data_IF_563004600047
#
_entry.id   IF_563004600047
#
_cell.length_a   1.000
_cell.length_b   1.000
_cell.length_c   1.000
_cell.angle_alpha   90.00
_cell.angle_beta   90.00
_cell.angle_gamma   90.00
#
_symmetry.space_group_name_H-M   'P 1'
#
loop_
_entity.id
_entity.type
_entity.pdbx_description
1 polymer ?
#
# COMPACT_ATOMS: atom_id res chain seq x y z
N UNK A 1 35.15 -25.04 6.24
CA UNK A 1 34.42 -25.77 5.27
C UNK A 1 33.12 -25.44 5.72
N UNK A 2 32.53 -24.93 4.19
CA UNK A 2 30.91 -24.53 4.28
C UNK A 2 30.23 -25.49 4.63
N UNK A 3 29.10 -25.56 5.28
CA UNK A 3 27.98 -26.55 5.96
C UNK A 3 26.77 -26.03 5.22
N UNK A 4 25.72 -26.86 4.52
CA UNK A 4 25.24 -26.78 3.98
C UNK A 4 23.55 -26.79 4.77
N UNK A 5 23.86 -27.06 5.73
CA UNK A 5 22.74 -27.78 6.58
C UNK A 5 22.20 -26.29 7.32
N UNK A 6 23.44 -25.40 7.69
CA UNK A 6 23.32 -24.22 8.42
C UNK A 6 22.86 -23.31 7.59
N UNK A 7 22.90 -23.35 5.64
CA UNK A 7 22.31 -22.75 5.06
C UNK A 7 20.91 -22.79 4.58
N UNK A 8 20.30 -24.12 5.40
CA UNK A 8 19.23 -24.35 5.06
C UNK A 8 18.13 -23.91 6.28
N UNK A 9 19.22 -24.08 7.15
CA UNK A 9 18.32 -23.52 8.58
C UNK A 9 18.39 -21.96 8.75
N UNK A 10 19.16 -21.21 8.33
CA UNK A 10 19.31 -19.78 7.85
C UNK A 10 18.21 -19.21 7.06
N UNK A 11 18.24 -20.03 5.99
CA UNK A 11 16.82 -19.62 5.03
C UNK A 11 15.62 -20.02 5.55
N UNK A 12 15.19 -20.72 6.51
CA UNK A 12 13.79 -21.29 7.26
C UNK A 12 13.70 -19.94 7.69
N UNK A 13 14.76 -19.88 8.89
CA UNK A 13 14.65 -18.51 10.01
C UNK A 13 14.20 -16.98 9.03
N UNK A 14 14.86 -16.81 8.08
CA UNK A 14 14.96 -16.40 6.96
C UNK A 14 12.99 -15.74 6.54
N UNK A 15 12.55 -17.09 5.92
CA UNK A 15 11.26 -17.07 5.64
C UNK A 15 10.90 -16.51 6.08
N UNK A 16 10.74 -16.99 7.91
CA UNK A 16 9.61 -16.14 9.13
C UNK A 16 9.96 -14.83 9.39
N UNK A 17 11.36 -14.24 8.80
CA UNK A 17 11.41 -12.74 9.19
C UNK A 17 11.01 -12.13 8.04
N UNK A 18 10.51 -12.32 6.52
CA UNK A 18 9.82 -12.10 5.39
C UNK A 18 7.97 -12.10 5.48
N UNK A 19 7.78 -13.23 6.09
CA UNK A 19 6.56 -13.59 6.20
C UNK A 19 5.78 -12.12 7.73
N UNK A 20 6.97 -12.20 8.67
CA UNK A 20 6.77 -11.14 9.69
C UNK A 20 6.87 -9.55 8.94
N UNK A 21 7.72 -9.56 8.00
CA UNK A 21 7.66 -8.05 7.47
C UNK A 21 6.55 -7.77 6.84
N UNK A 22 6.00 -8.53 5.88
CA UNK A 22 5.65 -8.38 4.76
C UNK A 22 3.81 -8.28 5.50
N UNK A 23 3.83 -9.14 6.74
CA UNK A 23 2.16 -8.47 7.68
C UNK A 23 2.15 -7.66 8.48
N UNK A 24 3.40 -6.96 8.69
CA UNK A 24 3.40 -5.60 8.88
C UNK A 24 3.50 -4.75 8.74
N UNK A 25 3.83 -4.69 7.08
CA UNK A 25 3.35 -3.52 5.99
C UNK A 25 1.56 -3.89 6.28
N UNK A 26 1.46 -4.41 5.80
CA UNK A 26 -0.20 -5.17 5.75
C UNK A 26 -0.87 -4.30 7.46
N UNK A 27 -0.39 -4.70 8.16
CA UNK A 27 -1.14 -3.87 9.39
C UNK A 27 -1.00 -2.86 9.43
N UNK A 28 -0.07 -1.99 8.64
CA UNK A 28 0.20 -0.38 8.66
C UNK A 28 -1.03 -0.13 7.56
N UNK A 29 -1.15 -0.85 6.53
CA UNK A 29 -2.19 -0.24 5.73
C UNK A 29 -3.83 -0.45 6.44
N UNK A 30 -3.46 -1.78 6.78
CA UNK A 30 -5.25 -1.93 7.92
C UNK A 30 -5.64 -1.11 8.71
N UNK A 31 -4.05 -0.10 9.71
CA UNK A 31 -4.43 0.20 10.41
C UNK A 31 -5.15 1.75 10.28
N UNK A 32 -4.25 2.33 9.51
CA UNK A 32 -4.64 3.65 8.41
C UNK A 32 -5.89 3.94 8.12
N UNK A 33 -6.06 2.55 7.15
CA UNK A 33 -7.51 2.14 6.69
C UNK A 33 -8.73 2.23 7.88
N UNK A 34 -8.45 1.72 8.34
CA UNK A 34 -9.65 1.76 9.93
C UNK A 34 -9.84 3.03 10.36
N UNK A 35 -8.28 3.61 10.22
CA UNK A 35 -9.15 5.16 10.82
C UNK A 35 -9.91 6.17 10.05
N UNK A 36 -9.51 5.87 8.35
CA UNK A 36 -9.85 6.44 7.26
C UNK A 36 -11.22 6.13 7.25
N UNK A 37 -11.80 4.89 7.74
CA UNK A 37 -12.60 4.58 7.65
C UNK A 37 -14.02 5.43 8.14
N UNK A 38 -13.07 5.40 9.66
CA UNK A 38 -13.82 6.15 11.00
C UNK A 38 -13.97 7.32 10.76
N UNK A 39 -13.30 7.99 10.42
CA UNK A 39 -13.41 10.15 9.59
C UNK A 39 -14.07 10.12 9.11
N UNK A 40 -14.12 9.29 7.90
CA UNK A 40 -14.98 9.44 6.38
C UNK A 40 -16.24 8.13 6.26
N UNK A 41 -16.28 7.62 6.98
CA UNK A 41 -18.01 6.77 7.11
C UNK A 41 -17.50 5.78 6.04
N UNK A 42 -16.45 5.07 5.57
CA UNK A 42 -15.91 4.30 4.97
C UNK A 42 -15.91 4.77 3.38
N UNK A 43 -16.17 5.94 3.21
CA UNK A 43 -15.86 6.37 1.80
C UNK A 43 -14.62 6.44 1.19
N UNK A 44 -13.45 6.22 1.87
CA UNK A 44 -12.35 6.68 1.19
C UNK A 44 -11.33 5.75 2.43
N UNK A 45 -11.10 4.69 1.47
CA UNK A 45 -9.31 4.17 1.49
C UNK A 45 -8.40 4.38 0.65
N UNK A 46 -6.51 3.81 0.94
CA UNK A 46 -5.38 4.20 -0.06
C UNK A 46 -5.21 2.58 0.12
N UNK A 47 -4.63 2.00 -0.79
CA UNK A 47 -4.50 0.58 -1.25
C UNK A 47 -3.30 0.75 -2.17
N UNK A 48 -2.67 -0.53 -1.76
CA UNK A 48 -1.71 -0.01 -2.77
C UNK A 48 -2.23 -1.23 -4.40
N UNK A 49 -2.25 -0.71 -5.57
CA UNK A 49 -2.97 -0.77 -6.27
C UNK A 49 -2.10 -1.18 -7.82
N UNK A 50 -2.12 -1.84 -8.71
CA UNK A 50 -1.56 -2.31 -10.12
C UNK A 50 -2.40 -2.45 -11.37
N UNK A 51 -1.45 -1.88 -12.62
CA UNK A 51 -2.61 -2.56 -13.77
C UNK A 51 -2.05 -3.60 -14.05
N UNK A 52 -3.26 -4.15 -14.63
CA UNK A 52 -2.53 -5.92 -15.31
C UNK A 52 -2.25 -5.62 -16.75
N UNK A 53 -2.66 -4.34 -17.47
CA UNK A 53 -1.99 -4.14 -18.63
C UNK A 53 -2.32 -2.21 -18.69
N UNK A 54 -1.47 -1.45 -19.41
CA UNK A 54 -1.54 -0.32 -19.87
C UNK A 54 -2.81 0.58 -20.15
N UNK A 55 -3.50 -0.44 -20.97
CA UNK A 55 -5.54 -0.72 -20.82
C UNK A 55 -6.43 -0.58 -19.93
N UNK A 56 -6.00 -1.33 -18.71
CA UNK A 56 -6.58 -1.62 -17.97
C UNK A 56 -6.91 -0.84 -16.70
N UNK A 57 -8.29 -1.22 -16.00
CA UNK A 57 -8.39 -0.15 -14.91
C UNK A 57 -7.05 -0.52 -14.09
N UNK A 58 -6.85 0.12 -12.73
CA UNK A 58 -6.73 -0.22 -11.76
C UNK A 58 -7.58 -1.43 -10.77
N UNK A 59 -6.37 -1.84 -10.22
CA UNK A 59 -7.06 -3.00 -9.07
C UNK A 59 -6.59 -2.72 -8.25
N UNK A 60 -7.05 -3.09 -7.02
CA UNK A 60 -6.29 -3.12 -5.43
C UNK A 60 -5.48 -4.53 -5.44
N UNK A 61 -4.82 -4.11 -4.49
CA UNK A 61 -3.64 -5.34 -3.91
C UNK A 61 -4.31 -5.65 -2.40
N UNK A 62 -4.62 -7.32 -2.40
CA UNK A 62 -4.72 -7.57 -1.02
C UNK A 62 -3.80 -7.12 -0.08
N UNK A 63 -3.71 -6.81 1.01
CA UNK A 63 -2.58 -7.07 1.80
C UNK A 63 -2.43 -8.12 2.60
N UNK A 64 -0.67 -8.74 2.82
CA UNK A 64 -0.48 -9.98 3.46
C UNK A 64 -1.07 -9.28 4.97
N UNK A 65 -1.59 -10.88 5.40
CA UNK A 65 -2.90 -10.96 6.51
C UNK A 65 -2.09 -12.19 7.22
N UNK A 66 -1.07 -13.32 6.52
CA UNK A 66 -0.82 -14.48 7.19
C UNK A 66 -1.67 -15.90 6.38
N UNK A 67 -3.51 -15.03 6.18
CA UNK A 67 -4.30 -16.30 5.50
C UNK A 67 -3.82 -16.04 4.68
N UNK A 68 -3.60 -15.81 3.78
CA UNK A 68 -3.85 -15.66 1.82
C UNK A 68 -1.97 -16.17 1.52
N UNK A 69 -1.77 -16.40 0.19
CA UNK A 69 -0.46 -16.28 -0.59
C UNK A 69 0.46 -15.19 -0.76
N UNK A 70 1.49 -15.29 -0.11
CA UNK A 70 2.37 -14.18 0.01
C UNK A 70 2.84 -13.78 -1.13
N UNK A 71 2.45 -12.44 -1.87
CA UNK A 71 2.56 -12.15 -3.35
C UNK A 71 3.64 -11.17 -3.19
N UNK A 72 5.20 -11.61 -3.80
CA UNK A 72 5.65 -10.61 -3.75
C UNK A 72 6.03 -9.66 -4.60
N UNK A 73 5.64 -8.85 -4.72
CA UNK A 73 5.89 -7.31 -5.62
C UNK A 73 6.80 -6.58 -5.39
N UNK A 74 7.41 -6.56 -6.67
CA UNK A 74 8.53 -5.59 -6.10
C UNK A 74 8.15 -3.81 -6.70
N UNK A 75 7.04 -3.76 -7.38
CA UNK A 75 6.84 -2.34 -7.51
C UNK A 75 5.00 -2.40 -8.17
N UNK A 76 4.66 -1.57 -7.73
CA UNK A 76 3.40 -0.60 -7.79
C UNK A 76 2.81 0.57 -7.49
N UNK A 77 1.47 1.08 -7.69
CA UNK A 77 0.64 2.25 -7.53
C UNK A 77 0.40 2.29 -5.89
N UNK A 78 0.29 3.37 -5.64
CA UNK A 78 -0.63 3.83 -4.38
C UNK A 78 -1.57 4.59 -4.74
N UNK A 79 -2.85 4.13 -4.30
CA UNK A 79 -4.03 4.22 -4.50
C UNK A 79 -5.12 5.01 -3.53
N UNK A 80 -5.98 6.19 -4.05
CA UNK A 80 -6.76 6.64 -3.24
C UNK A 80 -7.85 5.80 -3.98
N UNK A 81 -8.76 4.83 -2.97
CA UNK A 81 -9.76 4.63 -3.48
C UNK A 81 -11.04 5.18 -2.93
N UNK A 82 -12.38 5.68 -3.82
CA UNK A 82 -13.24 6.84 -3.02
C UNK A 82 -14.84 6.23 -4.03
N UNK A 83 -15.75 5.99 -2.85
CA UNK A 83 -16.94 4.93 -3.60
C UNK A 83 -16.59 4.04 -5.00
N UNK A 84 -15.58 3.25 -4.57
CA UNK A 84 -15.14 2.24 -5.82
C UNK A 84 -13.96 3.11 -6.86
N UNK A 85 -14.06 4.76 -6.67
CA UNK A 85 -13.41 5.11 -7.77
C UNK A 85 -11.77 5.06 -7.38
N UNK A 86 -11.32 4.45 -8.48
CA UNK A 86 -9.46 4.89 -8.02
C UNK A 86 -9.03 5.68 -8.81
N UNK A 87 -7.84 6.46 -7.88
CA UNK A 87 -6.50 7.18 -8.57
C UNK A 87 -5.15 7.08 -7.67
N UNK A 88 -4.54 6.77 -8.63
CA UNK A 88 -3.25 6.66 -8.49
C UNK A 88 -2.30 7.77 -8.13
N UNK A 89 -1.93 7.51 -6.55
CA UNK A 89 -1.60 9.23 -5.79
C UNK A 89 0.04 8.85 -6.19
N UNK A 90 0.82 8.17 -5.85
CA UNK A 90 2.32 7.79 -5.53
C UNK A 90 2.55 6.54 -6.10
N UNK A 91 4.01 6.21 -6.14
CA UNK A 91 4.42 5.12 -6.68
C UNK A 91 4.82 4.19 -5.30
N UNK A 92 4.98 2.68 -5.80
CA UNK A 92 5.60 2.29 -4.27
C UNK A 92 6.92 0.70 -4.77
N UNK A 93 8.05 0.74 -4.12
CA UNK A 93 8.54 -0.07 -4.43
C UNK A 93 8.81 -0.63 -3.13
N UNK A 94 8.63 -2.11 -3.35
CA UNK A 94 8.93 -3.33 -1.81
C UNK A 94 10.31 -4.03 -2.18
N UNK A 95 11.17 -4.23 -1.29
CA UNK A 95 12.22 -4.95 -1.45
C UNK A 95 11.25 -6.76 -0.98
N UNK A 96 11.77 -7.92 -1.58
CA UNK A 96 11.49 -9.42 -1.61
C UNK A 96 11.09 -9.67 -0.55
N UNK A 97 12.23 -8.88 0.69
CA UNK A 97 11.94 -9.69 2.37
C UNK A 97 11.12 -8.82 3.07
N UNK A 98 10.25 -7.91 2.10
CA UNK A 98 9.39 -7.10 2.87
C UNK A 98 9.89 -5.31 2.92
N UNK A 99 11.21 -5.09 3.97
CA UNK A 99 11.48 -3.94 3.72
C UNK A 99 12.91 -3.83 2.95
N UNK A 100 13.34 -2.80 2.75
CA UNK A 100 12.51 -1.42 2.55
C UNK A 100 11.51 -1.07 1.79
N UNK A 101 10.55 -0.51 2.10
CA UNK A 101 9.05 -0.31 1.36
C UNK A 101 9.39 1.35 0.78
N UNK A 102 9.83 1.51 -0.02
CA UNK A 102 9.76 2.91 -0.97
C UNK A 102 8.47 3.42 -1.63
N UNK A 103 8.46 4.59 -1.00
CA UNK A 103 7.02 5.27 -1.64
C UNK A 103 7.77 6.45 -2.23
N UNK A 104 7.16 6.67 -3.60
CA UNK A 104 7.46 7.89 -4.18
C UNK A 104 6.43 8.97 -4.56
N UNK A 105 6.48 9.69 -3.67
CA UNK A 105 4.85 11.10 -3.44
C UNK A 105 5.60 12.38 -3.82
N UNK A 106 4.77 13.08 -4.95
CA UNK A 106 5.06 14.46 -5.25
C UNK A 106 6.99 14.43 -5.27
N UNK A 107 7.72 13.83 -5.92
CA UNK A 107 8.81 13.89 -6.48
C UNK A 107 9.86 13.58 -5.04
N UNK A 108 9.58 13.38 -4.12
CA UNK A 108 9.85 13.09 -3.13
C UNK A 108 10.09 11.55 -2.52
N UNK A 109 11.23 10.75 -2.68
CA UNK A 109 11.00 9.23 -2.50
C UNK A 109 11.89 9.30 -1.47
N UNK A 110 11.02 8.08 -0.31
CA UNK A 110 11.03 7.79 1.07
C UNK A 110 11.25 5.98 1.05
N UNK A 111 12.16 5.21 1.46
CA UNK A 111 12.69 4.93 1.86
C UNK A 111 12.80 4.50 3.56
N UNK A 112 11.33 3.25 3.90
CA UNK A 112 11.28 2.55 4.90
C UNK A 112 11.44 1.78 5.62
N UNK A 113 12.27 1.28 6.40
CA UNK A 113 12.84 0.25 6.90
C UNK A 113 12.63 -0.16 7.61
N UNK A 114 11.27 -0.07 8.58
CA UNK A 114 10.24 -0.52 9.41
C UNK A 114 8.83 -0.10 9.36
N UNK A 115 8.09 -0.80 10.13
CA UNK A 115 6.91 -0.46 10.29
C UNK A 115 6.50 1.28 10.98
N UNK A 116 7.60 1.45 11.55
CA UNK A 116 7.40 3.08 11.80
C UNK A 116 7.74 4.38 11.18
N UNK A 117 8.65 4.13 10.29
CA UNK A 117 9.01 4.55 8.98
C UNK A 117 7.78 4.60 8.06
N UNK A 118 7.35 3.75 7.82
CA UNK A 118 6.02 3.23 6.90
C UNK A 118 4.76 3.99 6.93
N UNK A 119 4.68 4.07 8.38
CA UNK A 119 3.81 4.70 9.15
C UNK A 119 3.80 6.18 8.83
N UNK A 120 4.85 6.82 9.14
CA UNK A 120 5.12 8.21 9.51
C UNK A 120 5.01 8.33 8.26
N UNK A 121 5.50 7.86 6.72
CA UNK A 121 5.41 8.26 5.61
C UNK A 121 4.10 8.13 4.91
N UNK A 122 3.16 7.01 5.59
CA UNK A 122 2.08 7.39 4.95
C UNK A 122 1.23 8.74 5.69
N UNK A 123 1.35 8.83 6.71
CA UNK A 123 0.62 9.80 7.63
C UNK A 123 1.27 11.55 7.07
N UNK A 124 2.18 11.39 6.46
CA UNK A 124 2.58 12.76 6.06
C UNK A 124 1.81 13.05 4.94
N UNK A 125 1.55 11.71 4.12
CA UNK A 125 0.76 11.63 2.98
C UNK A 125 -0.78 12.07 2.67
N UNK A 126 -1.48 11.20 3.80
CA UNK A 126 -2.58 11.79 4.34
C UNK A 126 -2.93 12.87 5.22
N UNK A 127 -2.23 13.56 5.54
CA UNK A 127 -1.94 14.71 6.23
C UNK A 127 -1.56 15.90 5.21
N UNK A 128 -1.02 15.72 3.86
CA UNK A 128 -0.78 16.87 2.86
C UNK A 128 -2.21 17.08 2.19
N UNK A 129 -1.90 18.97 1.77
CA UNK A 129 -3.16 19.17 1.16
C UNK A 129 -3.56 18.62 -0.42
N UNK A 130 -2.27 18.09 -1.01
CA UNK A 130 -2.37 17.67 -2.20
C UNK A 130 -3.70 16.20 -2.53
N UNK A 131 -3.14 15.69 -1.25
CA UNK A 131 -4.23 14.29 -0.96
C UNK A 131 -5.44 14.50 -0.83
N UNK A 132 -5.94 15.80 -0.11
CA UNK A 132 -7.17 16.47 -0.03
C UNK A 132 -7.80 16.87 -1.41
N UNK A 133 -6.92 17.59 -1.90
CA UNK A 133 -7.59 17.83 -3.12
C UNK A 133 -8.15 17.21 -4.18
N UNK A 134 -7.04 15.77 -3.95
CA UNK A 134 -7.44 14.88 -4.95
C UNK A 134 -8.65 13.62 -4.50
N UNK A 135 -8.77 13.64 -2.81
CA UNK A 135 -10.12 13.22 -2.84
C UNK A 135 -11.21 14.14 -2.93
N UNK A 136 -11.12 15.51 -2.73
CA UNK A 136 -12.16 16.18 -3.02
C UNK A 136 -12.59 15.77 -4.47
N UNK A 137 -11.55 16.06 -5.74
CA UNK A 137 -11.74 15.62 -6.93
C UNK A 137 -12.39 14.42 -7.36
N UNK A 138 -12.26 13.66 -6.43
CA UNK A 138 -12.56 12.14 -6.61
C UNK A 138 -14.42 12.19 -5.96
N UNK A 139 -14.77 12.53 -5.12
CA UNK A 139 -15.66 12.92 -4.61
C UNK A 139 -16.78 13.83 -5.30
N UNK A 140 -16.20 14.59 -6.34
CA UNK A 140 -16.85 15.25 -7.11
C UNK A 140 -17.40 14.75 -8.01
N UNK A 141 -16.79 14.12 -8.90
CA UNK A 141 -16.73 13.15 -9.97
C UNK A 141 -17.52 12.16 -9.66
N UNK A 142 -17.59 11.07 -8.37
CA UNK A 142 -18.59 10.73 -7.80
C UNK A 142 -20.15 10.98 -7.90
N UNK A 143 -20.23 12.36 -7.40
CA UNK A 143 -21.34 12.77 -7.17
C UNK A 143 -22.10 13.44 -8.47
N UNK A 144 -21.41 13.41 -9.47
CA UNK A 144 -21.50 13.51 -10.76
C UNK A 144 -21.93 13.10 -11.83
N UNK A 145 -21.43 11.68 -11.58
CA UNK A 145 -22.07 10.48 -11.93
C UNK A 145 -23.50 10.21 -11.32
N UNK A 146 -23.69 10.34 -10.30
CA UNK A 146 -24.96 9.53 -9.18
C UNK A 146 -26.22 10.65 -9.63
N UNK A 147 -25.76 11.70 -9.92
CA UNK A 147 -27.04 12.94 -11.17
C UNK A 147 -27.66 12.32 -11.61
N UNK A 148 -28.67 11.78 -11.96
CA UNK A 148 -29.46 11.30 -13.13
C UNK A 148 -29.84 12.55 -13.59
N UNK A 149 -29.60 13.32 -14.68
CA UNK A 149 -30.98 13.78 -15.11
C UNK A 149 -32.13 13.94 -15.71
#
# INVERSE_FOLDING_TARGET
MFQFKEFIKAGQESASHVEKNHKDIGDVFRLLNKELESELNGHLTINRVRKVNPFSEWEKIEEYDNDCELSIRPKGGLGIIYDGVISNIAIWEQHADGYPFTIEYQGERVDCWDQESLANALGKIVSSAQFWLKVKELSSRVQADKSPF
#
